data_IF_893050972748
#
_entry.id   IF_893050972748
#
_cell.length_a   1.000
_cell.length_b   1.000
_cell.length_c   1.000
_cell.angle_alpha   90.00
_cell.angle_beta   90.00
_cell.angle_gamma   90.00
#
_symmetry.space_group_name_H-M   'P 1'
#
loop_
_entity.id
_entity.type
_entity.pdbx_description
1 polymer ?
#
# COMPACT_ATOMS: atom_id res chain seq x y z
N UNK A 1 -19.03 -7.70 5.46
CA UNK A 1 -17.26 -7.74 5.27
C UNK A 1 -16.89 -5.98 5.91
N UNK A 2 -17.37 -6.27 6.90
CA UNK A 2 -17.08 -4.58 8.04
C UNK A 2 -17.07 -5.42 9.54
N UNK A 3 -15.52 -4.43 9.85
CA UNK A 3 -15.40 -4.56 11.33
C UNK A 3 -14.95 -3.25 11.52
N UNK A 4 -14.64 -2.90 13.24
CA UNK A 4 -14.43 -1.78 13.93
C UNK A 4 -12.94 -2.40 14.46
N UNK A 5 -12.28 -1.33 13.90
CA UNK A 5 -10.94 -1.13 14.94
C UNK A 5 -10.83 -0.29 15.87
N UNK A 6 -9.39 -0.02 16.51
CA UNK A 6 -9.01 0.67 17.52
C UNK A 6 -10.15 1.02 18.82
N UNK A 7 -10.08 2.57 18.98
CA UNK A 7 -10.20 2.78 20.54
C UNK A 7 -11.73 2.50 20.72
N UNK A 8 -12.98 2.20 20.00
CA UNK A 8 -14.65 1.61 19.94
C UNK A 8 -14.14 0.35 20.15
N UNK A 9 -13.44 -0.95 19.38
CA UNK A 9 -13.33 -1.60 19.42
C UNK A 9 -12.37 -2.29 21.32
N UNK A 10 -11.60 -1.52 21.55
CA UNK A 10 -11.22 -1.68 23.06
C UNK A 10 -11.70 -0.88 23.71
N UNK A 11 -13.26 -0.29 24.03
CA UNK A 11 -13.96 -0.05 24.99
C UNK A 11 -12.92 1.37 25.26
N UNK A 12 -12.20 2.45 25.00
CA UNK A 12 -11.32 3.60 25.33
C UNK A 12 -11.66 4.79 24.50
N UNK A 13 -12.84 4.79 23.69
CA UNK A 13 -13.02 5.36 22.59
C UNK A 13 -13.73 6.85 23.77
N UNK A 14 -13.67 8.13 23.23
CA UNK A 14 -14.19 9.38 24.10
C UNK A 14 -15.06 10.08 23.09
N UNK A 15 -16.00 11.03 23.56
CA UNK A 15 -16.42 11.98 22.39
C UNK A 15 -15.81 12.50 21.46
N UNK A 16 -14.71 12.63 21.45
CA UNK A 16 -13.81 13.55 20.59
C UNK A 16 -13.03 11.95 19.54
N UNK A 17 -13.37 11.19 19.73
CA UNK A 17 -12.75 9.89 18.95
C UNK A 17 -13.29 9.78 17.32
N UNK A 18 -12.64 9.16 16.55
CA UNK A 18 -12.78 8.98 15.71
C UNK A 18 -13.23 7.23 15.37
N UNK A 19 -14.24 7.29 14.31
CA UNK A 19 -14.11 5.82 13.86
C UNK A 19 -13.59 5.10 12.70
N UNK A 20 -13.15 3.59 13.17
CA UNK A 20 -12.34 3.05 12.77
C UNK A 20 -12.67 2.27 12.05
N UNK A 21 -12.85 2.24 10.59
CA UNK A 21 -13.59 1.10 10.06
C UNK A 21 -12.43 0.15 9.50
N UNK A 22 -12.73 -1.06 9.26
CA UNK A 22 -12.26 -2.79 8.75
C UNK A 22 -13.05 -2.75 7.65
N UNK A 23 -12.53 -2.74 6.54
CA UNK A 23 -13.11 -3.96 5.25
C UNK A 23 -12.15 -4.83 5.21
N UNK A 24 -12.90 -5.96 5.28
CA UNK A 24 -12.17 -7.54 4.46
C UNK A 24 -12.18 -7.26 2.80
N UNK A 25 -10.68 -7.82 2.84
CA UNK A 25 -11.43 -8.20 1.18
C UNK A 25 -10.86 -6.63 0.19
N UNK A 26 -10.35 -6.97 -1.16
CA UNK A 26 -9.74 -6.13 -1.73
C UNK A 26 -10.95 -5.07 -3.04
N UNK A 27 -11.60 -6.38 -2.91
CA UNK A 27 -12.91 -6.07 -4.35
C UNK A 27 -13.86 -5.10 -2.96
N UNK A 28 -14.16 -5.39 -1.85
CA UNK A 28 -15.10 -4.80 -0.98
C UNK A 28 -14.58 -3.70 -0.55
N UNK A 29 -13.18 -3.14 -0.65
CA UNK A 29 -12.08 -2.24 -0.38
C UNK A 29 -12.82 -1.00 -1.29
N UNK A 30 -12.20 -1.23 -2.82
CA UNK A 30 -12.66 -0.29 -4.02
C UNK A 30 -14.16 -0.81 -4.02
N UNK A 31 -15.41 -1.41 -3.61
CA UNK A 31 -16.53 -1.11 -3.15
C UNK A 31 -16.82 0.13 -2.45
N UNK A 32 -16.36 -0.08 -1.53
CA UNK A 32 -16.49 0.86 -0.02
C UNK A 32 -16.05 2.55 -0.86
N UNK A 33 -14.93 1.95 -1.44
CA UNK A 33 -14.39 3.71 -1.77
C UNK A 33 -15.02 4.32 -2.84
N UNK A 34 -15.48 3.52 -3.87
CA UNK A 34 -16.92 3.90 -5.11
C UNK A 34 -18.16 4.35 -4.22
N UNK A 35 -18.40 4.13 -3.16
CA UNK A 35 -19.67 4.51 -1.92
C UNK A 35 -18.91 5.89 -2.03
N UNK A 36 -17.96 5.81 -1.27
CA UNK A 36 -17.49 7.10 -0.19
C UNK A 36 -17.28 8.28 -1.30
N UNK A 37 -16.51 7.94 -2.26
CA UNK A 37 -16.88 9.05 -3.32
C UNK A 37 -18.35 9.65 -3.59
N UNK A 38 -18.95 8.62 -4.33
CA UNK A 38 -20.40 9.34 -4.25
C UNK A 38 -20.98 9.77 -3.14
N UNK A 39 -21.14 9.59 -1.69
CA UNK A 39 -21.05 10.05 -0.70
C UNK A 39 -20.75 11.41 -0.78
N UNK A 40 -19.30 11.64 -1.08
CA UNK A 40 -18.95 12.77 -1.05
C UNK A 40 -19.34 13.84 -2.14
N UNK A 41 -19.34 13.34 -2.98
CA UNK A 41 -20.05 13.80 -4.50
C UNK A 41 -21.49 14.73 -4.40
N UNK A 42 -21.96 13.64 -3.68
CA UNK A 42 -23.31 14.27 -3.28
C UNK A 42 -23.47 15.66 -1.82
N UNK A 43 -22.44 15.31 -0.93
CA UNK A 43 -22.48 16.19 -0.25
C UNK A 43 -22.79 16.26 1.44
N UNK A 44 -22.68 14.55 1.40
CA UNK A 44 -23.04 13.57 2.57
C UNK A 44 -21.91 13.53 3.65
N UNK A 45 -20.90 13.63 2.81
CA UNK A 45 -19.81 13.40 4.03
C UNK A 45 -18.73 14.49 3.42
N UNK A 46 -17.43 14.66 3.74
CA UNK A 46 -16.37 15.44 2.92
C UNK A 46 -15.26 14.15 3.55
N UNK A 47 -14.20 14.36 2.40
CA UNK A 47 -12.58 13.93 2.75
C UNK A 47 -11.88 15.04 4.00
N UNK A 48 -11.31 14.33 4.41
CA UNK A 48 -10.07 15.23 4.83
C UNK A 48 -8.84 15.27 4.34
N UNK A 49 -8.47 16.19 4.23
CA UNK A 49 -6.66 16.19 3.27
C UNK A 49 -5.75 17.09 4.23
N UNK A 50 -4.97 16.58 4.56
CA UNK A 50 -3.74 17.15 5.11
C UNK A 50 -2.56 16.90 4.63
N UNK A 51 -1.80 15.85 4.17
CA UNK A 51 -0.68 15.57 4.19
C UNK A 51 -0.46 15.24 1.79
N UNK A 52 0.25 15.40 1.88
CA UNK A 52 0.04 15.33 -0.23
C UNK A 52 -0.27 14.05 -0.17
N UNK A 53 -0.37 12.64 -0.44
CA UNK A 53 -0.24 11.65 -0.23
C UNK A 53 -1.90 11.31 0.00
N UNK A 54 -2.86 12.24 0.64
CA UNK A 54 -4.07 11.96 1.60
C UNK A 54 -5.07 11.89 0.33
N UNK A 55 -4.74 12.99 -0.77
CA UNK A 55 -5.61 13.27 -2.58
C UNK A 55 -5.74 11.65 -2.50
N UNK A 56 -4.90 11.23 -2.86
CA UNK A 56 -4.73 9.63 -3.52
C UNK A 56 -5.13 8.74 -2.56
N UNK A 57 -5.09 8.97 -1.43
CA UNK A 57 -5.87 7.51 -0.25
C UNK A 57 -6.90 7.35 0.06
N UNK A 58 -7.47 8.39 -0.46
CA UNK A 58 -9.22 9.07 0.49
C UNK A 58 -9.12 8.28 1.32
N UNK A 59 -8.50 7.46 2.27
CA UNK A 59 -9.10 7.00 3.49
C UNK A 59 -9.80 7.47 4.55
N UNK A 60 -9.83 8.61 4.64
CA UNK A 60 -10.29 9.27 5.91
C UNK A 60 -11.23 10.70 5.15
N UNK A 61 -11.96 10.65 6.43
CA UNK A 61 -13.44 12.07 6.22
C UNK A 61 -13.89 12.16 7.21
N UNK A 62 -15.08 12.79 7.20
CA UNK A 62 -16.03 13.46 8.31
C UNK A 62 -17.05 12.86 7.57
N UNK A 63 -18.45 12.65 8.59
CA UNK A 63 -19.80 12.58 8.32
C UNK A 63 -20.18 12.99 9.72
N UNK A 64 -20.87 14.45 9.09
CA UNK A 64 -21.55 15.19 9.44
C UNK A 64 -20.41 15.70 10.69
N UNK A 65 -20.36 15.63 12.73
CA UNK A 65 -19.30 16.06 13.34
C UNK A 65 -18.49 15.29 13.95
N UNK A 66 -18.61 14.16 12.98
CA UNK A 66 -17.32 12.46 13.18
C UNK A 66 -16.67 12.80 12.27
N UNK A 67 -15.30 12.17 12.79
CA UNK A 67 -14.46 11.61 11.68
C UNK A 67 -14.50 10.18 11.62
N UNK A 68 -14.33 9.76 10.49
CA UNK A 68 -13.93 8.67 10.49
C UNK A 68 -12.54 8.02 9.14
N UNK A 69 -12.09 6.93 9.74
CA UNK A 69 -10.99 6.41 8.55
C UNK A 69 -11.79 4.76 8.43
N UNK A 70 -10.82 4.47 6.83
CA UNK A 70 -11.34 3.06 6.67
C UNK A 70 -10.11 2.34 6.03
N UNK A 71 -9.64 1.05 6.67
CA UNK A 71 -8.25 0.26 6.18
C UNK A 71 -9.24 -1.28 5.94
N UNK A 72 -7.90 -1.06 5.27
CA UNK A 72 -8.85 -3.14 4.35
C UNK A 72 -7.37 -4.00 5.21
N UNK A 73 -7.85 -5.00 5.44
CA UNK A 73 -7.30 -6.47 5.95
C UNK A 73 -7.55 -7.64 4.58
N UNK A 74 -6.99 -8.48 4.16
CA UNK A 74 -6.98 -9.90 3.49
C UNK A 74 -7.62 -10.64 4.23
N UNK A 75 -8.72 -10.58 3.39
CA UNK A 75 -9.39 -12.06 3.74
C UNK A 75 -8.70 -13.54 3.64
N UNK A 76 -8.80 -14.57 4.22
CA UNK A 76 -8.19 -15.76 4.29
C UNK A 76 -7.64 -16.25 3.05
N UNK A 77 -8.89 -16.30 2.07
CA UNK A 77 -8.51 -16.65 1.25
C UNK A 77 -7.92 -15.67 -0.07
N UNK A 78 -7.58 -14.57 0.54
CA UNK A 78 -6.49 -13.50 -0.41
C UNK A 78 -4.90 -13.65 0.01
N UNK A 79 -4.89 -14.28 1.17
CA UNK A 79 -3.69 -14.69 1.58
C UNK A 79 -3.08 -15.47 1.24
N UNK A 80 -2.26 -15.97 0.29
CA UNK A 80 -1.59 -16.85 -1.04
C UNK A 80 -0.08 -17.05 -0.53
N UNK A 81 0.33 -16.61 0.72
CA UNK A 81 1.92 -16.71 0.97
C UNK A 81 1.76 -17.65 2.28
N UNK A 82 2.76 -19.06 2.62
CA UNK A 82 2.87 -19.73 3.42
C UNK A 82 3.54 -18.91 4.07
N UNK A 83 3.83 -18.97 5.73
CA UNK A 83 5.05 -18.06 6.21
C UNK A 83 6.06 -19.41 6.20
N UNK A 84 7.14 -18.82 6.00
CA UNK A 84 8.60 -19.93 5.60
C UNK A 84 8.63 -20.23 4.58
N UNK A 85 7.85 -20.30 3.47
CA UNK A 85 7.61 -20.48 2.17
C UNK A 85 8.95 -19.76 0.63
N UNK A 86 9.36 -18.15 1.37
CA UNK A 86 10.12 -17.73 1.35
C UNK A 86 11.33 -17.41 2.07
N UNK A 87 12.49 -16.42 1.32
CA UNK A 87 13.43 -16.51 1.97
C UNK A 87 14.07 -14.72 1.21
N UNK A 88 13.95 -14.18 2.21
CA UNK A 88 14.61 -12.59 1.76
C UNK A 88 15.74 -12.26 1.99
N UNK A 89 16.46 -11.82 1.18
CA UNK A 89 17.88 -10.99 1.21
C UNK A 89 17.66 -9.89 0.16
N UNK A 90 17.91 -9.06 1.34
CA UNK A 90 18.41 -7.66 1.54
C UNK A 90 19.57 -7.45 0.73
N UNK A 91 19.73 -6.47 -1.12
CA UNK A 91 20.87 -6.28 -1.55
C UNK A 91 21.46 -4.88 -1.36
N UNK A 92 20.55 -4.02 -2.26
CA UNK A 92 21.02 -2.58 -2.12
C UNK A 92 19.97 -1.61 -2.43
N UNK A 93 20.37 -0.55 -1.95
CA UNK A 93 19.38 0.69 -2.22
C UNK A 93 19.14 0.94 -3.56
N UNK A 94 17.68 0.97 -4.07
CA UNK A 94 17.38 1.35 -5.46
C UNK A 94 16.78 2.71 -5.36
N UNK A 95 16.84 3.64 -6.44
CA UNK A 95 15.90 4.81 -6.94
C UNK A 95 15.71 4.80 -8.13
N UNK A 96 14.15 4.52 -8.32
CA UNK A 96 13.84 4.30 -9.85
C UNK A 96 12.18 5.10 -9.72
N UNK A 97 11.88 5.38 -11.07
CA UNK A 97 10.17 5.29 -11.88
C UNK A 97 9.96 4.26 -12.96
N UNK A 98 8.69 3.83 -12.63
CA UNK A 98 7.73 2.69 -12.93
C UNK A 98 6.31 3.27 -13.42
N UNK A 99 5.96 1.64 -13.82
CA UNK A 99 4.35 1.70 -13.91
C UNK A 99 3.83 0.75 -13.05
N UNK A 100 2.35 1.14 -12.56
CA UNK A 100 1.86 0.38 -11.58
C UNK A 100 0.62 -0.86 -12.97
N UNK A 101 0.89 -1.58 -12.66
CA UNK A 101 0.30 -3.19 -13.54
C UNK A 101 -0.74 -3.36 -12.97
N UNK A 102 -0.70 -3.70 -11.31
CA UNK A 102 -1.29 -4.28 -10.62
C UNK A 102 -1.66 -3.32 -9.02
N UNK A 103 -2.61 -3.32 -8.53
CA UNK A 103 -2.84 -2.41 -7.04
C UNK A 103 -4.25 -2.95 -6.26
N UNK A 104 -4.28 -4.35 -6.70
CA UNK A 104 -5.42 -5.31 -6.25
C UNK A 104 -5.07 -5.30 -4.91
N UNK A 105 -3.63 -5.31 -3.95
CA UNK A 105 -2.81 -5.56 -2.79
C UNK A 105 -2.51 -3.97 -2.27
N UNK A 106 -2.62 -2.95 -2.87
CA UNK A 106 -1.85 -1.31 -2.28
C UNK A 106 -2.80 -0.64 -1.38
N UNK A 107 -3.85 -1.50 -0.89
CA UNK A 107 -4.61 -0.95 0.21
C UNK A 107 -4.10 -1.49 1.63
N UNK A 108 -3.72 -2.66 1.46
CA UNK A 108 -3.52 -3.55 2.66
C UNK A 108 -1.77 -3.28 3.42
N UNK A 109 -1.75 -4.39 4.50
CA UNK A 109 -0.12 -3.91 4.88
C UNK A 109 0.35 -5.60 4.94
N UNK A 110 1.51 -5.57 4.28
CA UNK A 110 2.13 -4.66 3.66
C UNK A 110 1.55 -4.47 2.27
N UNK A 111 1.79 -2.94 1.78
CA UNK A 111 0.64 -2.31 0.64
C UNK A 111 1.93 -2.92 -0.31
N UNK A 112 1.33 -4.09 -1.62
CA UNK A 112 2.08 -4.21 -2.79
C UNK A 112 1.70 -3.44 -4.03
N UNK A 113 2.28 -3.34 -5.01
CA UNK A 113 1.78 -2.70 -6.51
C UNK A 113 2.89 -3.69 -6.91
N UNK A 114 2.11 -4.28 -8.21
CA UNK A 114 3.17 -5.00 -9.26
C UNK A 114 3.22 -3.83 -10.31
N UNK A 115 4.38 -3.66 -10.42
CA UNK A 115 5.18 -2.86 -11.63
C UNK A 115 5.82 -3.30 -12.41
N UNK A 116 5.92 -2.66 -13.79
CA UNK A 116 6.58 -3.04 -15.16
C UNK A 116 7.73 -1.11 -15.40
N UNK A 117 8.31 -1.28 -16.22
CA UNK A 117 8.92 -0.19 -16.85
C UNK A 117 10.35 0.45 -16.09
N UNK A 118 10.65 -0.55 -15.40
CA UNK A 118 11.92 -0.07 -14.36
C UNK A 118 12.93 1.10 -15.01
N UNK A 119 12.69 2.33 -14.27
CA UNK A 119 13.93 3.42 -14.52
C UNK A 119 14.36 3.78 -13.76
N UNK A 120 15.31 3.65 -13.56
CA UNK A 120 16.47 4.22 -13.06
C UNK A 120 16.96 5.20 -12.63
N UNK A 121 16.95 6.23 -11.57
CA UNK A 121 17.14 7.82 -11.40
C UNK A 121 18.47 7.86 -11.40
N UNK A 122 19.50 7.11 -11.02
CA UNK A 122 20.72 7.59 -10.23
C UNK A 122 21.35 6.31 -10.79
N UNK A 123 23.15 6.71 -10.83
CA UNK A 123 23.65 5.27 -11.28
C UNK A 123 23.84 4.02 -10.64
N UNK A 124 24.02 4.14 -9.32
CA UNK A 124 23.85 3.11 -8.12
C UNK A 124 22.61 2.23 -8.53
N UNK A 125 21.65 2.49 -8.90
CA UNK A 125 20.29 2.10 -8.88
C UNK A 125 20.11 1.31 -10.63
N UNK A 126 20.99 1.51 -11.42
CA UNK A 126 21.14 0.50 -12.89
C UNK A 126 21.23 -0.72 -12.03
N UNK A 127 20.56 -1.70 -12.49
CA UNK A 127 20.49 -3.45 -12.12
C UNK A 127 20.86 -4.22 -13.78
N UNK A 128 21.24 -5.15 -13.10
CA UNK A 128 20.74 -6.44 -14.46
C UNK A 128 19.42 -6.64 -14.87
N UNK A 129 19.26 -7.28 -16.27
CA UNK A 129 17.65 -7.45 -16.53
C UNK A 129 17.07 -8.73 -15.63
N UNK A 130 18.03 -9.36 -15.34
CA UNK A 130 17.40 -10.93 -14.14
C UNK A 130 17.12 -9.77 -13.02
N UNK A 131 18.13 -9.17 -12.58
CA UNK A 131 17.18 -8.06 -11.19
C UNK A 131 16.18 -7.24 -11.62
N UNK A 132 15.69 -7.49 -12.08
CA UNK A 132 14.91 -5.88 -12.76
C UNK A 132 13.31 -6.65 -11.57
N UNK A 133 13.19 -5.95 -10.79
CA UNK A 133 12.50 -5.95 -9.36
C UNK A 133 10.50 -5.68 -10.40
N UNK A 134 9.82 -7.00 -10.08
CA UNK A 134 8.34 -7.21 -10.34
C UNK A 134 7.42 -6.41 -9.44
N UNK A 135 7.98 -6.08 -8.58
CA UNK A 135 7.05 -6.07 -7.11
C UNK A 135 7.55 -4.69 -6.07
N UNK A 136 6.60 -3.03 -5.79
CA UNK A 136 7.22 -2.49 -4.71
C UNK A 136 6.38 -3.42 -3.75
N UNK A 137 7.07 -3.43 -2.34
CA UNK A 137 6.07 -3.71 -1.39
C UNK A 137 6.75 -2.49 -0.16
N UNK A 138 5.53 -2.03 0.16
CA UNK A 138 5.28 -0.85 1.24
C UNK A 138 4.82 -1.41 2.72
N UNK A 139 5.90 -1.47 4.08
CA UNK A 139 5.66 -1.34 5.32
C UNK A 139 4.95 0.03 5.91
N UNK A 140 5.17 0.84 5.56
CA UNK A 140 4.96 2.16 5.66
C UNK A 140 3.23 1.99 5.09
N UNK A 141 2.60 2.88 6.38
CA UNK A 141 1.38 2.76 6.39
C UNK A 141 0.82 4.19 5.34
N UNK A 142 1.68 5.12 5.77
CA UNK A 142 1.48 6.72 4.44
C UNK A 142 1.77 6.30 2.99
N UNK A 143 2.17 4.95 2.51
CA UNK A 143 2.05 4.84 0.77
C UNK A 143 1.37 3.61 0.43
N UNK A 144 0.17 3.64 1.56
CA UNK A 144 -1.06 2.39 0.74
C UNK A 144 -1.70 2.98 0.03
N UNK A 145 -2.54 2.49 -1.27
CA UNK A 145 -3.24 2.92 -2.02
C UNK A 145 -3.00 4.29 -2.28
N UNK A 146 -2.10 4.36 -2.32
CA UNK A 146 -1.20 5.96 -3.12
C UNK A 146 -1.15 6.29 -4.55
N UNK A 147 -1.38 4.52 -5.62
CA UNK A 147 -1.29 4.71 -6.99
C UNK A 147 -2.00 3.65 -7.22
N UNK A 148 -2.48 4.03 -8.74
CA UNK A 148 -3.93 2.94 -9.27
C UNK A 148 -2.88 2.24 -10.67
N UNK A 149 -3.48 0.81 -10.98
CA UNK A 149 -3.19 0.37 -12.42
C UNK A 149 -2.95 1.17 -13.38
N UNK A 150 -2.02 1.73 -14.50
CA UNK A 150 -1.79 2.72 -15.27
C UNK A 150 -0.77 3.95 -14.44
N UNK A 151 -0.80 3.79 -13.59
CA UNK A 151 -0.01 5.17 -12.75
C UNK A 151 1.54 4.84 -12.93
N UNK A 152 2.07 6.16 -13.30
CA UNK A 152 3.52 6.19 -12.77
C UNK A 152 4.01 6.27 -11.85
N UNK A 153 5.21 5.77 -10.97
CA UNK A 153 5.51 6.33 -9.77
C UNK A 153 6.69 6.68 -9.10
N UNK A 154 7.54 7.08 -8.85
CA UNK A 154 8.87 6.80 -8.31
C UNK A 154 8.92 6.22 -6.62
N UNK A 155 10.03 4.98 -6.61
CA UNK A 155 10.07 4.79 -5.74
C UNK A 155 11.74 5.06 -5.24
N UNK A 156 11.67 4.81 -3.81
CA UNK A 156 13.11 4.63 -3.21
C UNK A 156 13.32 3.84 -1.92
N UNK A 157 13.82 2.55 -2.19
CA UNK A 157 13.66 1.71 -1.70
C UNK A 157 14.70 0.56 -1.37
N UNK A 158 14.84 -0.68 -0.60
CA UNK A 158 15.87 -1.81 -0.60
C UNK A 158 15.17 -2.92 -1.47
N UNK A 159 16.25 -2.76 -3.07
CA UNK A 159 16.12 -3.89 -3.38
C UNK A 159 16.68 -5.33 -2.61
N UNK A 160 15.60 -6.89 -2.48
CA UNK A 160 15.41 -7.79 -2.02
C UNK A 160 15.45 -8.85 -3.54
N UNK A 161 16.02 -9.67 -2.75
CA UNK A 161 16.22 -10.88 -3.63
C UNK A 161 15.13 -11.79 -2.93
N UNK A 162 14.17 -12.40 -3.34
CA UNK A 162 13.08 -13.64 -2.73
C UNK A 162 12.97 -14.85 -3.45
N UNK A 163 13.47 -15.72 -2.65
CA UNK A 163 13.56 -17.18 -2.99
C UNK A 163 12.56 -17.80 -2.41
N UNK A 164 11.92 -18.70 -3.54
CA UNK A 164 11.13 -19.96 -2.94
C UNK A 164 11.56 -20.82 -2.64
N UNK A 165 11.52 -21.29 -1.22
CA UNK A 165 12.16 -22.65 -1.14
C UNK A 165 11.31 -23.69 -1.53
N UNK A 166 10.41 -23.49 -1.63
CA UNK A 166 10.01 -24.74 -2.66
C UNK A 166 9.74 -25.40 -4.01
N UNK A 167 10.12 -24.02 -4.38
CA UNK A 167 10.20 -24.26 -5.98
C UNK A 167 11.85 -23.82 -6.76
N UNK A 168 12.69 -23.44 -5.43
CA UNK A 168 14.01 -22.78 -5.90
C UNK A 168 14.27 -21.59 -6.70
N UNK A 169 12.61 -20.98 -6.88
CA UNK A 169 12.71 -20.21 -7.99
C UNK A 169 13.15 -18.53 -7.31
N UNK A 170 13.82 -17.62 -7.69
CA UNK A 170 14.71 -16.72 -7.54
C UNK A 170 13.49 -15.51 -8.29
N UNK A 171 13.07 -14.34 -7.45
CA UNK A 171 12.47 -13.54 -7.69
C UNK A 171 13.29 -12.18 -7.39
N UNK A 172 12.78 -11.17 -7.65
CA UNK A 172 13.72 -9.53 -6.80
C UNK A 172 12.12 -9.13 -7.14
N UNK A 173 12.20 -7.96 -5.49
CA UNK A 173 11.19 -7.08 -5.43
C UNK A 173 11.64 -5.86 -4.94
N UNK A 174 11.00 -4.47 -4.79
CA UNK A 174 11.89 -3.26 -3.75
C UNK A 174 10.83 -3.08 -2.22
N UNK A 175 11.66 -2.89 -1.34
CA UNK A 175 10.63 -2.85 -0.09
C UNK A 175 11.36 -1.33 0.61
N UNK A 176 9.75 -0.88 0.72
CA UNK A 176 9.81 0.64 1.06
C UNK A 176 9.41 0.24 3.11
N UNK A 177 10.07 1.00 3.67
CA UNK A 177 10.38 1.10 4.62
C UNK A 177 10.50 -0.32 5.47
N UNK A 178 12.12 -0.44 5.10
CA UNK A 178 13.08 -1.12 6.04
C UNK A 178 13.61 -0.53 7.67
N UNK A 179 13.55 0.53 7.55
CA UNK A 179 13.84 1.10 8.32
C UNK A 179 15.50 1.13 8.43
N UNK A 180 16.13 1.26 7.63
CA UNK A 180 17.46 0.81 7.50
C UNK A 180 18.35 2.11 6.55
N UNK A 181 17.16 3.77 6.52
CA UNK A 181 17.18 4.95 6.17
C UNK A 181 16.01 5.78 5.93
N UNK A 182 16.36 6.99 5.82
CA UNK A 182 15.26 7.73 6.38
C UNK A 182 14.81 8.55 4.97
N UNK A 183 15.22 8.23 3.60
CA UNK A 183 14.49 8.27 2.60
C UNK A 183 13.71 7.48 1.56
N UNK A 184 13.44 6.62 2.34
CA UNK A 184 12.58 5.64 1.42
C UNK A 184 11.01 5.83 1.16
N UNK A 185 10.84 6.21 -0.40
CA UNK A 185 9.20 6.59 -0.88
C UNK A 185 8.59 5.89 -1.65
N UNK A 186 7.05 6.23 -2.04
CA UNK A 186 6.35 6.22 -2.58
C UNK A 186 5.71 7.62 -3.43
N UNK A 187 6.04 7.67 -4.72
CA UNK A 187 5.69 8.82 -5.16
C UNK A 187 4.53 8.64 -6.61
N UNK A 188 3.56 9.19 -6.75
CA UNK A 188 3.35 9.54 -7.61
C UNK A 188 3.95 10.55 -8.72
N UNK A 189 3.85 10.27 -9.83
CA UNK A 189 4.82 11.55 -11.02
C UNK A 189 3.69 12.20 -12.32
#
# INVERSE_FOLDING_TARGET
DFGIHGSIALNMHTTKSDIDFVVYGSKNFRSLENTIDKLAEEGTLKYIFTKKLDTARKYRGRYKNKLFMYNAVRKIGEINVQYGNHKYVAMRNVTFSCEVVDDNEAMFRPAIYQIKNYQPLDSTSKLSEDEIPTKVASMIGYYRNVARHGEKIKVSGTLEQVENIETDQTTYQVVVGTGTRGDEYIWQL
#
